data_IF_504722180688
#
_entry.id   IF_504722180688
#
_cell.length_a   1.000
_cell.length_b   1.000
_cell.length_c   1.000
_cell.angle_alpha   90.00
_cell.angle_beta   90.00
_cell.angle_gamma   90.00
#
_symmetry.space_group_name_H-M   'P 1'
#
loop_
_entity.id
_entity.type
_entity.pdbx_description
1 polymer ?
#
# COMPACT_ATOMS: atom_id res chain seq x y z
N UNK A 1 23.69 19.39 -17.29
CA UNK A 1 24.60 19.88 -17.84
C UNK A 1 25.26 19.80 -19.39
N UNK A 2 25.59 20.87 -20.35
CA UNK A 2 25.18 21.21 -21.40
C UNK A 2 26.84 21.97 -22.35
N UNK A 3 27.74 21.15 -22.75
CA UNK A 3 28.69 21.30 -23.55
C UNK A 3 28.46 22.20 -25.38
N UNK A 4 28.60 23.38 -25.56
CA UNK A 4 28.44 23.88 -26.95
C UNK A 4 29.43 24.24 -27.67
N UNK A 5 29.50 24.33 -28.57
CA UNK A 5 31.07 24.83 -29.56
C UNK A 5 30.77 25.94 -30.21
N UNK A 6 29.46 26.52 -30.36
CA UNK A 6 29.33 27.92 -30.63
C UNK A 6 28.16 28.77 -29.40
N UNK A 7 28.72 29.84 -29.11
CA UNK A 7 28.23 30.46 -28.03
C UNK A 7 27.40 31.96 -28.76
N UNK A 8 26.12 31.07 -28.66
CA UNK A 8 25.10 31.71 -28.72
C UNK A 8 24.51 31.96 -27.32
N UNK A 9 25.51 32.92 -26.50
CA UNK A 9 25.21 33.40 -25.13
C UNK A 9 23.72 33.61 -24.77
N UNK A 10 22.95 34.03 -25.31
CA UNK A 10 21.97 34.22 -25.37
C UNK A 10 20.81 32.93 -24.87
N UNK A 11 20.88 32.00 -25.96
CA UNK A 11 20.57 30.63 -25.33
C UNK A 11 20.52 30.13 -24.13
N UNK A 12 22.33 29.75 -23.99
CA UNK A 12 22.76 29.25 -23.02
C UNK A 12 22.34 29.80 -21.90
N UNK A 13 22.62 31.46 -21.31
CA UNK A 13 21.54 31.98 -20.39
C UNK A 13 20.01 31.25 -20.22
N UNK A 14 19.14 31.59 -21.14
CA UNK A 14 17.75 30.99 -21.14
C UNK A 14 17.46 30.06 -20.82
N UNK A 15 17.89 28.76 -20.94
CA UNK A 15 18.02 27.44 -21.19
C UNK A 15 18.41 27.20 -19.25
N UNK A 16 19.40 28.08 -18.90
CA UNK A 16 20.04 28.06 -17.11
C UNK A 16 18.88 28.72 -16.27
N UNK A 17 18.15 29.69 -16.83
CA UNK A 17 17.56 30.43 -16.26
C UNK A 17 15.72 29.76 -16.54
N UNK A 18 15.76 29.02 -17.19
CA UNK A 18 14.27 27.84 -17.38
C UNK A 18 14.74 27.06 -16.07
N UNK A 19 15.60 26.55 -15.97
CA UNK A 19 15.97 25.33 -15.01
C UNK A 19 16.14 24.40 -15.77
N UNK A 20 16.36 24.33 -17.32
CA UNK A 20 16.21 23.02 -17.93
C UNK A 20 17.83 22.43 -18.18
N UNK A 21 18.80 23.45 -18.00
CA UNK A 21 20.23 23.09 -17.36
C UNK A 21 20.87 23.43 -15.92
N UNK A 22 21.37 22.68 -15.47
CA UNK A 22 22.21 23.03 -14.58
C UNK A 22 23.63 23.72 -14.51
N UNK A 23 24.21 23.95 -15.41
CA UNK A 23 25.41 24.41 -16.52
C UNK A 23 25.52 24.50 -17.44
N UNK A 24 26.11 25.43 -18.43
CA UNK A 24 27.39 25.42 -19.76
C UNK A 24 28.77 25.45 -19.56
N UNK A 25 29.12 24.53 -20.63
CA UNK A 25 30.64 24.87 -20.46
C UNK A 25 30.60 25.35 -22.34
N UNK A 26 31.59 26.04 -22.81
CA UNK A 26 31.63 26.20 -24.34
C UNK A 26 33.19 25.32 -24.45
N UNK A 27 33.03 25.44 -26.11
CA UNK A 27 34.16 24.35 -26.72
C UNK A 27 35.35 24.86 -26.99
N UNK A 28 36.90 24.65 -26.62
CA UNK A 28 37.09 23.49 -26.32
C UNK A 28 37.19 23.65 -24.57
N UNK A 29 36.79 22.66 -24.08
CA UNK A 29 37.10 22.73 -22.76
C UNK A 29 37.70 21.22 -22.23
N UNK A 30 39.06 21.79 -21.20
CA UNK A 30 39.75 20.92 -20.30
C UNK A 30 38.90 19.82 -19.88
N UNK A 31 39.59 18.72 -19.63
CA UNK A 31 39.22 17.06 -19.04
C UNK A 31 38.91 17.69 -17.73
N UNK A 32 39.69 18.26 -17.01
CA UNK A 32 39.80 18.62 -15.68
C UNK A 32 38.94 19.61 -14.89
N UNK A 33 38.29 20.91 -16.39
CA UNK A 33 36.98 21.36 -15.53
C UNK A 33 35.79 20.38 -16.34
N UNK A 34 35.95 19.63 -16.89
CA UNK A 34 35.05 18.55 -17.24
C UNK A 34 34.53 17.78 -16.25
N UNK A 35 35.65 17.10 -15.67
CA UNK A 35 35.43 15.97 -14.77
C UNK A 35 34.87 16.84 -12.88
N UNK A 36 35.48 18.22 -13.04
CA UNK A 36 35.02 18.87 -11.83
C UNK A 36 33.68 19.15 -12.00
N UNK A 37 33.25 19.25 -13.30
CA UNK A 37 31.69 19.82 -13.77
C UNK A 37 30.97 18.51 -13.30
N UNK A 38 31.17 17.57 -14.11
CA UNK A 38 30.49 15.99 -13.73
C UNK A 38 30.33 15.50 -12.17
N UNK A 39 31.70 15.47 -11.27
CA UNK A 39 31.52 15.19 -10.01
C UNK A 39 30.82 16.85 -9.24
N UNK A 40 30.19 18.06 -9.34
CA UNK A 40 29.40 18.49 -8.70
C UNK A 40 28.40 18.25 -9.23
N UNK A 41 27.95 18.21 -10.82
CA UNK A 41 26.48 17.55 -11.06
C UNK A 41 25.81 16.31 -10.21
N UNK A 42 26.85 15.74 -9.80
CA UNK A 42 26.56 14.51 -9.13
C UNK A 42 25.90 14.12 -8.12
N UNK A 43 26.92 15.07 -7.17
CA UNK A 43 26.72 15.50 -5.81
C UNK A 43 26.13 16.63 -6.06
N UNK A 44 25.09 16.87 -6.28
CA UNK A 44 23.87 18.12 -6.39
C UNK A 44 22.68 17.09 -6.37
N UNK A 45 22.91 15.77 -8.04
CA UNK A 45 21.76 15.30 -7.60
C UNK A 45 21.72 14.03 -6.75
N UNK A 46 22.60 13.68 -5.94
CA UNK A 46 22.92 12.54 -5.20
C UNK A 46 22.14 13.47 -3.84
N UNK A 47 22.74 14.85 -3.53
CA UNK A 47 22.01 15.71 -2.43
C UNK A 47 19.82 15.73 -2.40
N UNK A 48 19.88 16.09 -3.88
CA UNK A 48 18.45 16.64 -4.20
C UNK A 48 17.66 15.05 -4.36
N UNK A 49 18.33 14.18 -4.88
CA UNK A 49 17.46 12.69 -4.59
C UNK A 49 17.58 11.96 -3.09
N UNK A 50 18.34 12.52 -2.04
CA UNK A 50 18.77 11.98 -0.82
C UNK A 50 17.76 12.45 -0.02
N UNK A 51 17.61 13.61 -0.27
CA UNK A 51 16.55 14.98 0.39
C UNK A 51 15.32 14.25 0.12
N UNK A 52 15.04 13.98 -1.34
CA UNK A 52 13.23 13.40 -1.61
C UNK A 52 13.17 11.81 -1.58
N UNK A 53 14.15 11.15 -0.77
CA UNK A 53 14.36 9.60 -0.70
C UNK A 53 14.14 9.78 1.04
N UNK A 54 14.30 10.72 1.76
CA UNK A 54 14.40 10.99 2.85
C UNK A 54 12.86 11.53 3.63
N UNK A 55 12.40 12.23 2.25
CA UNK A 55 11.26 12.70 3.13
C UNK A 55 9.92 11.72 2.70
N UNK A 56 10.12 11.33 1.81
CA UNK A 56 9.53 9.97 1.17
C UNK A 56 9.53 8.75 2.47
N UNK A 57 10.52 8.24 3.18
CA UNK A 57 10.90 7.61 4.17
C UNK A 57 9.92 8.27 5.39
N UNK A 58 10.11 9.29 5.76
CA UNK A 58 9.45 9.80 6.86
C UNK A 58 8.06 10.06 6.93
N UNK A 59 7.65 10.26 5.46
CA UNK A 59 5.71 10.83 5.49
C UNK A 59 5.27 9.12 5.71
N UNK A 60 5.94 8.01 4.82
CA UNK A 60 5.77 6.92 5.18
C UNK A 60 5.61 6.13 6.18
N UNK A 61 6.56 6.65 6.86
CA UNK A 61 6.28 5.96 8.46
C UNK A 61 5.75 6.47 9.57
N UNK A 62 5.23 7.50 9.02
CA UNK A 62 4.54 8.73 9.75
C UNK A 62 2.96 8.33 9.32
N UNK A 63 3.10 7.58 8.38
CA UNK A 63 1.77 7.35 7.86
C UNK A 63 1.15 6.02 8.42
N UNK A 64 2.13 5.22 8.40
CA UNK A 64 2.64 4.07 9.16
C UNK A 64 1.74 3.91 10.36
N UNK A 65 2.67 4.40 11.11
CA UNK A 65 1.96 4.95 12.76
C UNK A 65 0.87 5.17 12.94
N UNK A 66 0.54 6.35 11.76
CA UNK A 66 -1.14 6.35 12.25
C UNK A 66 -2.22 5.59 11.76
N UNK A 67 -1.57 4.78 11.17
CA UNK A 67 -2.31 3.38 10.48
C UNK A 67 -2.46 2.49 11.08
N UNK A 68 -0.85 2.14 12.54
CA UNK A 68 -0.81 1.17 13.13
C UNK A 68 -1.89 1.63 14.03
N UNK A 69 -1.63 3.07 14.87
CA UNK A 69 -3.06 3.56 15.79
C UNK A 69 -4.57 2.96 15.28
N UNK A 70 -5.06 3.28 14.34
CA UNK A 70 -6.28 3.52 13.72
C UNK A 70 -6.60 1.65 13.68
N UNK A 71 -5.58 0.70 13.24
CA UNK A 71 -6.03 -0.35 13.28
C UNK A 71 -6.33 -1.06 14.86
N UNK A 72 -5.56 -0.30 15.57
CA UNK A 72 -6.28 -0.50 17.10
C UNK A 72 -8.02 -0.37 17.23
N UNK A 73 -8.67 0.55 16.72
CA UNK A 73 -9.93 1.09 17.06
C UNK A 73 -10.75 0.70 15.95
N UNK A 74 -10.45 0.37 14.85
CA UNK A 74 -10.96 -0.60 13.65
C UNK A 74 -10.47 -1.68 13.07
N UNK A 75 -10.31 -2.86 14.01
CA UNK A 75 -9.27 -3.68 13.52
C UNK A 75 -9.55 -4.46 12.10
N UNK A 76 -11.06 -4.28 11.75
CA UNK A 76 -11.51 -5.48 11.16
C UNK A 76 -11.87 -4.17 9.86
N UNK A 77 -11.64 -3.07 9.92
CA UNK A 77 -11.49 -2.34 8.47
C UNK A 77 -10.13 -2.37 8.21
N UNK A 78 -9.10 -2.13 8.68
CA UNK A 78 -7.56 -2.45 8.08
C UNK A 78 -7.33 -3.91 8.04
N UNK A 79 -7.90 -5.12 8.55
CA UNK A 79 -7.62 -6.30 8.12
C UNK A 79 -7.45 -6.73 6.70
N UNK A 80 -8.18 -6.31 5.71
CA UNK A 80 -8.18 -6.62 4.53
C UNK A 80 -7.17 -5.63 3.92
N UNK A 81 -6.68 -4.31 4.21
CA UNK A 81 -5.87 -3.27 3.68
C UNK A 81 -4.39 -4.04 3.45
N UNK A 82 -3.81 -4.83 4.61
CA UNK A 82 -2.53 -5.94 4.76
C UNK A 82 -2.24 -6.52 3.75
N UNK A 83 -3.48 -7.65 3.40
CA UNK A 83 -3.58 -8.69 2.18
C UNK A 83 -3.41 -7.97 0.79
N UNK A 84 -4.73 -6.39 0.47
CA UNK A 84 -4.66 -5.90 -0.34
C UNK A 84 -3.09 -4.75 -0.53
N UNK A 85 -2.45 -4.06 0.34
CA UNK A 85 -1.20 -3.55 0.48
C UNK A 85 0.02 -5.05 -0.68
N UNK A 86 -0.08 -5.94 -0.23
CA UNK A 86 0.53 -6.79 -0.25
C UNK A 86 0.69 -7.30 -2.09
N UNK A 87 -0.73 -7.23 -2.63
CA UNK A 87 -1.04 -7.68 -3.97
C UNK A 87 -0.19 -6.48 -4.75
N UNK A 88 -0.82 -5.14 -4.06
CA UNK A 88 -0.68 -4.18 -4.63
C UNK A 88 0.81 -3.78 -5.11
N UNK A 89 1.94 -4.26 -3.80
CA UNK A 89 3.09 -3.62 -4.48
C UNK A 89 3.53 -5.05 -4.88
N UNK A 90 3.24 -6.43 -5.01
CA UNK A 90 3.90 -7.99 -6.01
C UNK A 90 3.08 -7.07 -7.50
N UNK A 91 1.90 -6.66 -7.57
CA UNK A 91 1.54 -5.94 -9.09
C UNK A 91 2.31 -4.82 -9.40
N UNK A 92 2.47 -3.55 -8.63
CA UNK A 92 3.04 -2.71 -8.95
C UNK A 92 4.36 -3.14 -9.45
N UNK A 93 5.19 -3.69 -8.83
CA UNK A 93 6.68 -4.30 -8.85
C UNK A 93 6.55 -5.60 -10.32
N UNK A 94 5.46 -5.93 -11.11
CA UNK A 94 5.44 -6.81 -11.70
C UNK A 94 4.90 -5.69 -13.19
N UNK A 95 4.37 -4.67 -12.74
CA UNK A 95 3.86 -3.60 -13.74
C UNK A 95 4.86 -2.52 -14.16
N UNK A 96 6.26 -2.49 -12.80
CA UNK A 96 7.65 -2.04 -13.37
C UNK A 96 7.21 -0.46 -13.12
N UNK A 97 5.93 0.15 -12.23
CA UNK A 97 5.77 1.94 -11.78
C UNK A 97 7.09 2.14 -11.31
N UNK A 98 7.17 3.44 -11.65
CA UNK A 98 8.39 4.16 -11.60
C UNK A 98 8.74 4.59 -10.03
N UNK A 99 6.95 4.76 -9.24
CA UNK A 99 6.72 5.04 -7.46
C UNK A 99 5.76 4.14 -7.25
N UNK A 100 6.11 3.43 -6.13
CA UNK A 100 5.11 2.83 -5.85
C UNK A 100 4.73 3.39 -4.13
N UNK A 101 5.65 3.92 -3.34
CA UNK A 101 5.11 4.59 -2.20
C UNK A 101 3.96 5.46 -2.17
N UNK A 102 3.65 6.12 -3.61
CA UNK A 102 2.52 6.96 -2.88
C UNK A 102 0.71 5.59 -3.45
N UNK A 103 0.86 4.69 -4.16
CA UNK A 103 -0.12 3.57 -4.18
C UNK A 103 0.01 2.68 -2.82
N UNK A 104 1.53 2.82 -2.23
CA UNK A 104 1.68 1.92 -0.96
C UNK A 104 0.61 2.61 0.51
N UNK A 105 0.77 3.99 0.13
CA UNK A 105 0.40 5.06 1.19
C UNK A 105 -1.37 5.13 0.75
N UNK A 106 -1.67 5.32 -0.81
CA UNK A 106 -2.90 5.05 -0.84
C UNK A 106 -3.84 3.76 -0.27
N UNK A 107 -2.97 2.65 -0.56
CA UNK A 107 -3.37 1.05 -0.31
C UNK A 107 -4.08 1.20 1.48
N UNK A 108 -2.67 1.95 2.00
CA UNK A 108 -2.91 1.85 3.44
C UNK A 108 -4.34 2.88 3.76
N UNK A 109 -4.15 4.16 3.09
CA UNK A 109 -5.11 5.32 3.71
C UNK A 109 -6.89 4.94 3.15
N UNK A 110 -6.88 3.84 2.46
CA UNK A 110 -7.99 3.58 1.76
C UNK A 110 -9.15 3.59 2.41
N UNK A 111 -9.49 2.90 3.72
CA UNK A 111 -10.47 2.41 4.83
C UNK A 111 -10.62 3.91 5.61
N UNK A 112 -10.13 4.99 5.57
CA UNK A 112 -10.18 6.50 6.55
C UNK A 112 -11.12 6.88 6.09
N UNK A 113 -11.25 6.96 5.10
CA UNK A 113 -13.15 7.40 4.35
C UNK A 113 -14.07 6.65 5.30
N UNK A 114 -14.01 5.32 5.16
CA UNK A 114 -15.44 4.56 5.94
C UNK A 114 -15.40 4.75 7.20
N UNK A 115 -14.37 4.79 8.10
CA UNK A 115 -14.05 5.11 9.76
C UNK A 115 -15.17 6.31 9.75
N UNK A 116 -15.54 7.31 9.23
CA UNK A 116 -16.38 8.04 9.05
C UNK A 116 -18.08 7.44 8.90
N UNK A 117 -18.39 6.83 8.76
CA UNK A 117 -19.62 6.36 8.15
C UNK A 117 -20.15 5.55 9.91
N UNK A 118 -21.57 5.94 10.05
CA UNK A 118 -22.30 5.84 11.45
C UNK A 118 -22.08 4.45 11.54
N UNK A 119 -21.78 3.73 12.59
CA UNK A 119 -21.64 2.12 13.65
C UNK A 119 -22.83 1.07 12.76
N UNK A 120 -24.10 2.18 12.65
CA UNK A 120 -25.39 0.77 12.14
C UNK A 120 -25.35 0.78 10.40
N UNK A 121 -24.45 1.34 9.63
CA UNK A 121 -23.83 1.11 8.81
C UNK A 121 -22.98 0.03 8.73
N UNK A 122 -21.81 0.45 9.19
CA UNK A 122 -20.76 -0.10 9.39
C UNK A 122 -21.02 -1.67 9.97
N UNK A 123 -21.94 -1.86 11.27
CA UNK A 123 -22.31 -3.20 10.95
C UNK A 123 -23.18 -3.99 10.14
N UNK A 124 -24.15 -3.20 9.41
CA UNK A 124 -25.30 -3.95 8.28
C UNK A 124 -24.04 -4.52 7.39
N UNK A 125 -22.62 -3.38 7.15
CA UNK A 125 -21.50 -4.19 6.09
C UNK A 125 -21.02 -5.44 6.73
N UNK A 126 -20.44 -5.09 7.85
CA UNK A 126 -19.59 -6.32 8.54
C UNK A 126 -20.66 -7.34 9.01
N UNK A 127 -21.96 -7.54 8.69
CA UNK A 127 -23.04 -8.89 8.54
C UNK A 127 -23.24 -9.51 7.50
N UNK A 128 -23.24 -8.31 6.77
CA UNK A 128 -23.91 -8.59 5.12
C UNK A 128 -25.56 -8.41 5.42
N UNK A 129 -25.67 -7.28 5.93
CA UNK A 129 -27.58 -6.46 5.99
C UNK A 129 -27.61 -6.37 4.74
N UNK A 130 -28.60 -5.63 4.32
CA UNK A 130 -29.13 -4.87 3.40
C UNK A 130 -28.70 -3.63 3.68
N UNK A 131 -28.32 -2.81 2.82
CA UNK A 131 -28.40 -1.23 2.67
C UNK A 131 -29.54 -0.59 2.37
N UNK A 132 -29.79 0.31 2.70
CA UNK A 132 -30.89 1.00 1.99
C UNK A 132 -30.01 1.94 0.98
N UNK A 133 -31.07 2.42 -0.21
CA UNK A 133 -30.17 3.60 -0.94
C UNK A 133 -29.07 4.84 -0.66
N UNK A 134 -29.87 5.18 0.37
CA UNK A 134 -29.23 6.47 1.08
C UNK A 134 -27.95 6.02 1.72
N UNK A 135 -27.80 4.79 2.49
CA UNK A 135 -26.63 4.26 3.43
C UNK A 135 -25.57 3.61 2.10
N UNK A 136 -26.32 3.23 0.82
CA UNK A 136 -25.38 3.28 -0.29
C UNK A 136 -24.49 3.99 -0.38
N UNK A 137 -25.13 5.37 -0.76
CA UNK A 137 -25.03 6.93 -1.67
C UNK A 137 -23.62 7.28 -0.29
N UNK A 138 -23.94 6.73 0.79
CA UNK A 138 -23.21 7.51 2.11
C UNK A 138 -22.14 6.49 2.17
N UNK A 139 -21.78 4.98 1.40
CA UNK A 139 -20.49 4.29 1.68
C UNK A 139 -20.22 4.69 0.63
N UNK A 140 -20.82 4.46 -1.03
CA UNK A 140 -20.20 4.90 -2.43
C UNK A 140 -19.05 6.27 -1.83
N UNK A 141 -20.02 7.51 -1.60
CA UNK A 141 -18.91 8.80 -0.80
C UNK A 141 -18.17 8.56 0.12
N UNK A 142 -17.56 7.69 0.39
CA UNK A 142 -16.84 7.62 1.66
C UNK A 142 -15.45 8.20 1.24
N UNK A 143 -14.94 7.34 0.02
CA UNK A 143 -13.35 7.98 -0.29
C UNK A 143 -13.37 9.86 -0.39
N UNK A 144 -14.27 10.66 -0.69
CA UNK A 144 -14.27 11.86 -0.69
C UNK A 144 -14.21 12.54 0.88
N UNK A 145 -14.21 11.83 1.60
CA UNK A 145 -14.62 12.43 3.10
C UNK A 145 -12.79 11.80 3.30
N UNK A 146 -12.16 10.52 2.56
CA UNK A 146 -10.73 10.19 2.89
C UNK A 146 -9.95 10.82 2.12
N UNK A 147 -10.30 11.50 1.16
CA UNK A 147 -9.61 12.59 -0.19
C UNK A 147 -9.89 13.88 0.39
N UNK A 148 -10.44 14.28 1.59
CA UNK A 148 -10.37 15.81 2.29
C UNK A 148 -9.45 16.16 2.99
N UNK A 149 -9.44 14.92 4.37
CA UNK A 149 -8.62 14.18 5.32
C UNK A 149 -7.49 14.23 4.78
N UNK A 150 -6.72 13.69 3.74
CA UNK A 150 -5.37 13.31 3.04
C UNK A 150 -4.60 14.80 2.55
N UNK A 151 -5.87 15.16 1.89
CA UNK A 151 -5.68 16.64 1.14
C UNK A 151 -4.49 17.62 1.91
N UNK A 152 -4.93 17.69 3.02
CA UNK A 152 -4.18 18.72 3.82
C UNK A 152 -2.94 18.08 4.23
N UNK A 153 -2.52 17.51 3.81
CA UNK A 153 -1.00 16.89 4.18
C UNK A 153 -0.09 16.83 2.67
N UNK A 154 0.99 17.76 3.15
CA UNK A 154 1.68 18.35 1.61
C UNK A 154 2.31 16.98 1.20
N UNK A 155 2.27 17.16 -0.06
CA UNK A 155 2.92 15.46 -0.70
C UNK A 155 2.04 14.63 -1.12
N UNK A 156 0.97 14.65 -0.12
CA UNK A 156 0.02 13.23 -0.81
C UNK A 156 -1.34 13.89 -1.57
N UNK A 157 -1.49 14.81 -2.65
CA UNK A 157 -2.27 14.97 -3.50
C UNK A 157 -2.52 13.77 -4.77
N UNK A 158 -1.30 13.11 -4.54
CA UNK A 158 -1.59 12.22 -5.68
C UNK A 158 -2.02 11.05 -4.78
N UNK A 159 -1.66 10.87 -3.74
CA UNK A 159 -2.74 9.44 -2.93
C UNK A 159 -3.70 10.06 -2.42
N UNK A 160 -4.09 11.05 -2.28
CA UNK A 160 -5.63 11.53 -1.74
C UNK A 160 -6.31 11.59 -3.28
N UNK A 161 -6.04 11.99 -4.48
CA UNK A 161 -6.68 11.58 -5.79
C UNK A 161 -6.77 10.18 -5.79
N UNK A 162 -5.85 9.15 -5.97
CA UNK A 162 -6.23 7.83 -5.64
C UNK A 162 -6.95 7.15 -5.34
N UNK A 163 -7.39 7.39 -3.52
CA UNK A 163 -8.39 7.34 -2.76
C UNK A 163 -9.72 7.86 -2.90
N UNK A 164 -9.64 9.02 -3.70
CA UNK A 164 -10.66 9.79 -4.46
C UNK A 164 -11.32 8.85 -5.83
N UNK A 165 -10.84 8.44 -6.52
CA UNK A 165 -11.19 7.83 -7.64
C UNK A 165 -11.22 5.84 -7.77
N UNK A 166 -11.46 5.55 -6.15
CA UNK A 166 -10.86 4.57 -6.05
C UNK A 166 -11.65 3.27 -6.22
N UNK A 167 -13.05 3.89 -6.13
CA UNK A 167 -14.39 3.24 -6.75
C UNK A 167 -15.04 3.68 -7.82
N UNK A 168 -14.33 4.08 -8.87
CA UNK A 168 -14.69 4.85 -9.60
C UNK A 168 -14.33 3.45 -11.27
N UNK A 169 -15.65 2.79 -12.11
CA UNK A 169 -15.05 2.54 -13.16
C UNK A 169 -14.37 2.53 -13.88
N UNK A 170 -13.89 2.06 -14.33
CA UNK A 170 -13.08 2.44 -16.12
C UNK A 170 -13.69 2.99 -17.36
N UNK A 171 -15.32 2.41 -16.85
CA UNK A 171 -16.25 2.89 -18.14
C UNK A 171 -16.78 3.99 -17.52
N UNK A 172 -16.40 4.63 -16.23
CA UNK A 172 -16.89 6.05 -15.70
C UNK A 172 -18.20 5.62 -14.96
N UNK A 173 -18.74 4.97 -14.48
CA UNK A 173 -19.34 4.11 -13.71
C UNK A 173 -19.30 4.33 -11.94
N UNK A 174 -20.10 4.79 -11.33
CA UNK A 174 -19.55 4.90 -9.67
C UNK A 174 -18.93 6.22 -8.91
N UNK A 175 -18.66 6.04 -8.10
CA UNK A 175 -18.24 7.44 -7.48
C UNK A 175 -16.77 8.01 -7.43
N UNK A 176 -16.79 9.19 -7.57
CA UNK A 176 -16.84 10.36 -7.89
C UNK A 176 -18.09 10.40 -8.86
N UNK A 177 -18.65 10.92 -8.63
CA UNK A 177 -20.07 11.01 -10.23
C UNK A 177 -19.76 12.39 -11.26
N UNK A 178 -18.44 12.33 -11.74
CA UNK A 178 -17.57 13.14 -12.93
C UNK A 178 -17.99 12.47 -14.40
N UNK A 179 -17.44 12.83 -15.54
CA UNK A 179 -17.22 12.02 -16.34
C UNK A 179 -16.06 12.13 -16.84
N UNK A 180 -15.37 11.65 -15.58
CA UNK A 180 -14.03 11.21 -15.93
C UNK A 180 -14.34 9.43 -16.41
N UNK A 181 -13.29 8.79 -17.21
CA UNK A 181 -13.49 7.28 -17.46
C UNK A 181 -12.00 7.32 -18.12
N UNK A 182 -12.13 5.70 -18.43
CA UNK A 182 -10.76 5.37 -18.85
C UNK A 182 -9.18 5.58 -17.98
N UNK A 183 -8.55 5.81 -19.04
CA UNK A 183 -6.67 6.23 -18.66
C UNK A 183 -7.11 7.95 -18.11
N UNK A 184 -8.01 8.54 -18.15
CA UNK A 184 -8.23 10.11 -17.30
C UNK A 184 -8.26 9.77 -15.51
N UNK A 185 -8.82 8.10 -15.38
CA UNK A 185 -8.70 7.67 -14.12
C UNK A 185 -7.24 7.46 -13.95
N UNK A 186 -6.71 7.93 -12.59
CA UNK A 186 -5.16 7.74 -11.94
C UNK A 186 -5.03 6.32 -12.19
N UNK A 187 -3.57 5.84 -12.33
CA UNK A 187 -3.39 4.33 -12.38
C UNK A 187 -3.86 4.13 -11.01
N UNK A 188 -2.87 4.27 -10.25
CA UNK A 188 -2.87 3.60 -9.03
C UNK A 188 -4.32 4.12 -8.39
N UNK A 189 -5.65 4.35 -8.90
CA UNK A 189 -7.38 4.35 -8.83
C UNK A 189 -7.87 2.86 -9.08
N UNK A 190 -6.94 2.90 -10.60
CA UNK A 190 -7.58 1.61 -11.16
C UNK A 190 -7.08 0.04 -10.60
N UNK A 191 -5.44 0.59 -10.04
CA UNK A 191 -5.30 -0.71 -9.44
C UNK A 191 -5.73 -0.72 -8.13
N UNK A 192 -6.03 0.43 -7.38
CA UNK A 192 -6.38 0.06 -6.37
C UNK A 192 -8.32 -0.31 -6.37
N UNK A 193 -8.82 -0.43 -7.41
CA UNK A 193 -10.04 -0.59 -7.66
C UNK A 193 -10.28 -2.67 -7.94
N UNK A 194 -9.18 -2.70 -9.06
CA UNK A 194 -9.08 -4.07 -9.47
C UNK A 194 -8.55 -5.24 -8.22
N UNK A 195 -7.35 -4.50 -7.41
CA UNK A 195 -7.02 -5.31 -6.16
C UNK A 195 -8.22 -5.19 -5.10
N UNK A 196 -9.14 -3.69 -5.13
CA UNK A 196 -9.78 -4.00 -3.66
C UNK A 196 -10.92 -4.71 -3.99
N UNK A 197 -11.47 -4.87 -5.18
CA UNK A 197 -12.46 -5.85 -5.75
C UNK A 197 -12.59 -7.26 -5.30
N UNK A 198 -10.78 -7.53 -5.35
CA UNK A 198 -10.24 -9.04 -5.74
C UNK A 198 -10.52 -8.88 -4.12
N UNK A 199 -9.86 -8.86 -3.20
CA UNK A 199 -9.60 -8.82 -1.71
C UNK A 199 -10.97 -8.85 -1.52
N UNK A 200 -11.61 -7.86 -1.56
CA UNK A 200 -13.31 -8.11 -1.07
C UNK A 200 -14.02 -9.60 -1.17
N UNK A 201 -13.86 -10.08 -2.81
CA UNK A 201 -14.32 -11.52 -3.04
C UNK A 201 -13.70 -12.74 -2.42
N UNK A 202 -11.96 -12.11 -2.19
CA UNK A 202 -11.09 -13.07 -1.88
C UNK A 202 -10.40 -13.13 -0.79
N UNK A 203 -10.85 -14.09 0.34
CA UNK A 203 -10.25 -14.12 1.69
C UNK A 203 -8.53 -15.06 1.56
N UNK A 204 -8.36 -15.35 0.78
CA UNK A 204 -6.93 -16.16 0.64
C UNK A 204 -5.65 -15.47 0.41
N UNK A 205 -4.53 -16.04 1.11
CA UNK A 205 -3.20 -15.37 0.83
C UNK A 205 -3.10 -14.86 -0.58
N UNK A 206 -3.93 -15.29 -1.50
CA UNK A 206 -3.48 -15.02 -2.93
C UNK A 206 -4.33 -15.28 -3.68
N UNK A 207 -5.25 -14.12 -4.52
CA UNK A 207 -6.47 -14.21 -5.37
C UNK A 207 -6.23 -15.26 -6.43
N UNK A 208 -7.05 -16.08 -6.24
CA UNK A 208 -8.13 -17.32 -6.66
C UNK A 208 -8.61 -17.43 -8.07
N UNK A 209 -8.47 -18.12 -9.17
CA UNK A 209 -8.89 -18.14 -10.33
C UNK A 209 -10.36 -17.81 -9.93
N UNK A 210 -11.87 -18.28 -9.37
CA UNK A 210 -12.82 -18.09 -9.00
C UNK A 210 -13.02 -16.32 -8.91
N UNK A 211 -12.27 -15.60 -7.95
CA UNK A 211 -12.18 -13.97 -7.86
C UNK A 211 -11.70 -13.43 -9.06
N UNK A 212 -11.21 -13.90 -9.90
CA UNK A 212 -10.78 -12.77 -10.95
C UNK A 212 -11.90 -13.60 -12.37
N UNK A 213 -12.48 -14.87 -12.48
CA UNK A 213 -13.84 -15.14 -12.66
C UNK A 213 -15.10 -14.09 -12.30
N UNK A 214 -15.52 -13.89 -10.87
CA UNK A 214 -16.15 -12.65 -9.90
C UNK A 214 -15.85 -11.18 -11.04
N UNK A 215 -14.66 -11.11 -10.96
CA UNK A 215 -14.32 -9.66 -11.90
C UNK A 215 -14.74 -9.44 -13.25
N UNK A 216 -14.43 -11.08 -13.87
CA UNK A 216 -14.52 -10.74 -15.62
C UNK A 216 -16.38 -10.72 -15.84
N UNK A 217 -17.06 -10.85 -14.52
CA UNK A 217 -18.56 -10.48 -15.08
C UNK A 217 -18.74 -9.06 -15.10
N UNK A 218 -17.88 -8.05 -14.66
CA UNK A 218 -17.94 -6.96 -15.07
C UNK A 218 -16.95 -6.20 -15.10
N UNK A 219 -16.55 -6.28 -16.16
CA UNK A 219 -14.74 -6.10 -16.91
C UNK A 219 -14.57 -4.53 -17.22
N UNK A 220 -16.04 -4.21 -17.59
CA UNK A 220 -15.91 -3.28 -17.93
C UNK A 220 -16.09 -1.60 -17.02
N UNK A 221 -15.96 -2.61 -15.85
CA UNK A 221 -15.27 -1.53 -14.43
C UNK A 221 -14.23 -1.57 -14.60
N UNK A 222 -13.22 -2.43 -14.97
CA UNK A 222 -11.86 -2.19 -14.87
C UNK A 222 -10.85 -2.21 -16.08
N UNK A 223 -9.89 -1.31 -15.87
CA UNK A 223 -8.70 -1.33 -16.59
C UNK A 223 -8.58 -2.58 -17.66
N UNK A 224 -8.38 -3.19 -18.59
CA UNK A 224 -8.46 -4.22 -19.36
C UNK A 224 -7.04 -4.44 -19.30
N UNK A 225 -6.00 -3.36 -19.47
CA UNK A 225 -4.67 -4.02 -19.69
C UNK A 225 -4.13 -4.32 -18.10
N UNK A 226 -4.67 -3.61 -17.23
CA UNK A 226 -4.41 -3.88 -15.81
C UNK A 226 -4.74 -5.11 -15.32
N UNK A 227 -6.17 -5.43 -15.47
CA UNK A 227 -6.69 -6.68 -15.34
C UNK A 227 -6.29 -8.29 -15.53
N UNK A 228 -5.70 -7.66 -17.61
CA UNK A 228 -4.78 -9.10 -17.82
C UNK A 228 -3.43 -9.38 -17.24
N UNK A 229 -2.87 -8.09 -16.98
CA UNK A 229 -1.46 -8.20 -15.97
C UNK A 229 -1.71 -8.97 -14.66
N UNK A 230 -2.78 -8.03 -13.97
CA UNK A 230 -3.01 -8.95 -12.38
C UNK A 230 -3.35 -10.47 -12.99
N UNK A 231 -4.50 -11.28 -13.67
CA UNK A 231 -4.65 -12.38 -13.80
C UNK A 231 -3.33 -13.37 -14.10
N UNK A 232 -2.40 -12.50 -15.26
CA UNK A 232 -1.27 -13.33 -15.75
C UNK A 232 -0.61 -13.51 -14.30
N UNK A 233 -0.23 -11.99 -14.08
CA UNK A 233 1.02 -12.87 -12.67
C UNK A 233 0.29 -13.23 -11.31
N UNK A 234 -1.14 -13.51 -11.16
CA UNK A 234 -1.29 -13.93 -9.63
C UNK A 234 -1.38 -15.38 -10.32
N UNK A 235 -2.15 -15.78 -11.35
CA UNK A 235 -2.46 -17.02 -12.29
C UNK A 235 -1.50 -17.93 -12.78
N UNK A 236 -0.78 -16.85 -13.68
CA UNK A 236 0.51 -17.61 -14.23
C UNK A 236 1.45 -18.03 -13.62
N UNK A 237 2.49 -19.31 -14.42
CA UNK A 237 3.49 -19.86 -13.66
C UNK A 237 4.75 -18.98 -13.30
N UNK A 238 4.62 -17.84 -13.44
CA UNK A 238 5.11 -16.44 -13.18
C UNK A 238 5.40 -16.35 -12.13
N UNK A 239 3.88 -16.31 -11.04
CA UNK A 239 3.83 -16.40 -10.08
C UNK A 239 4.53 -17.49 -9.18
N UNK A 240 4.85 -18.70 -9.65
CA UNK A 240 5.77 -19.49 -9.21
C UNK A 240 6.79 -19.37 -9.15
N UNK A 241 7.64 -18.46 -9.59
CA UNK A 241 8.87 -18.34 -9.86
C UNK A 241 9.43 -17.56 -9.06
N UNK A 242 8.70 -17.03 -8.44
CA UNK A 242 8.86 -16.20 -7.11
C UNK A 242 8.33 -16.88 -5.75
N UNK A 243 8.04 -18.08 -5.82
CA UNK A 243 7.57 -18.87 -4.77
C UNK A 243 9.33 -19.74 -4.83
N UNK A 244 10.27 -19.56 -5.50
CA UNK A 244 12.03 -19.67 -5.19
C UNK A 244 12.46 -18.53 -3.84
N UNK A 245 11.68 -17.18 -4.12
CA UNK A 245 11.53 -16.00 -3.38
C UNK A 245 11.11 -16.36 -2.25
N UNK A 246 9.60 -17.07 -2.31
CA UNK A 246 8.52 -17.28 -1.49
C UNK A 246 9.35 -18.93 -0.42
N UNK A 247 9.79 -19.39 -1.17
CA UNK A 247 10.45 -20.54 -0.64
C UNK A 247 11.94 -20.28 0.35
N UNK A 248 12.77 -18.65 0.05
CA UNK A 248 12.47 -17.97 1.23
C UNK A 248 11.57 -17.45 2.00
N UNK A 249 10.48 -18.17 2.05
CA UNK A 249 9.16 -17.96 2.83
C UNK A 249 9.52 -18.88 3.81
N UNK A 250 10.24 -18.51 4.73
CA UNK A 250 10.40 -18.69 6.08
C UNK A 250 9.76 -19.14 6.53
N UNK A 251 9.65 -20.65 6.77
CA UNK A 251 8.81 -21.76 7.25
C UNK A 251 8.45 -21.06 8.66
N UNK A 252 6.65 -21.00 8.60
CA UNK A 252 6.24 -20.91 9.98
C UNK A 252 5.90 -21.84 10.67
N UNK A 253 6.29 -22.05 11.95
CA UNK A 253 5.42 -22.67 12.45
C UNK A 253 4.39 -22.23 13.21
N UNK A 254 3.36 -23.07 13.35
CA UNK A 254 2.04 -22.56 14.10
C UNK A 254 2.44 -23.05 15.74
N UNK A 255 2.64 -22.28 16.54
CA UNK A 255 2.71 -22.37 17.87
C UNK A 255 1.41 -21.93 18.91
N UNK A 256 1.90 -22.43 19.81
CA UNK A 256 0.14 -22.20 21.05
C UNK A 256 1.12 -21.45 21.85
N UNK A 257 1.45 -20.12 22.20
CA UNK A 257 2.09 -19.41 23.27
C UNK A 257 1.00 -18.70 24.06
N UNK A 258 1.63 -18.26 25.25
CA UNK A 258 1.01 -17.33 26.06
C UNK A 258 1.30 -16.03 25.76
N UNK A 259 0.37 -15.18 26.26
CA UNK A 259 0.08 -13.78 26.18
C UNK A 259 1.81 -13.02 26.24
N UNK A 260 2.74 -13.48 27.13
CA UNK A 260 4.04 -13.23 27.41
C UNK A 260 5.22 -13.73 26.49
N UNK A 261 4.85 -14.71 25.56
CA UNK A 261 5.38 -15.10 24.46
C UNK A 261 5.30 -14.81 23.56
N UNK A 262 4.30 -13.94 22.90
CA UNK A 262 3.89 -13.12 21.66
C UNK A 262 5.32 -11.99 21.38
N UNK A 263 5.37 -12.40 19.80
CA UNK A 263 6.44 -11.53 19.10
C UNK A 263 6.04 -10.41 18.14
N UNK A 264 6.58 -9.63 17.62
CA UNK A 264 6.30 -8.43 16.90
C UNK A 264 6.56 -9.27 15.89
N UNK A 265 5.41 -9.52 14.39
CA UNK A 265 5.21 -10.27 13.18
C UNK A 265 4.93 -11.40 13.34
N UNK A 266 4.22 -12.56 14.60
CA UNK A 266 3.62 -13.17 14.76
C UNK A 266 2.51 -13.15 14.24
N UNK A 267 1.91 -14.21 13.45
CA UNK A 267 0.66 -13.93 12.65
C UNK A 267 -0.65 -14.92 13.20
N UNK A 268 -1.84 -14.54 13.66
CA UNK A 268 -2.67 -15.26 14.71
C UNK A 268 -3.26 -16.05 13.43
N UNK A 269 -2.99 -17.38 14.10
CA UNK A 269 -4.28 -18.06 13.43
C UNK A 269 -5.45 -18.77 13.78
N UNK A 270 -5.95 -18.15 14.91
CA UNK A 270 -7.09 -18.18 15.45
C UNK A 270 -7.61 -16.54 15.50
N UNK A 271 -8.59 -16.14 16.20
CA UNK A 271 -8.99 -15.42 17.26
C UNK A 271 -9.02 -15.27 18.33
N UNK A 272 -8.55 -14.07 18.72
CA UNK A 272 -7.72 -13.37 19.85
C UNK A 272 -9.53 -13.27 21.32
N UNK A 273 -9.82 -13.67 21.77
CA UNK A 273 -11.14 -13.40 23.15
C UNK A 273 -10.84 -12.80 24.28
N UNK A 274 -11.48 -12.29 24.86
CA UNK A 274 -11.09 -12.10 26.65
C UNK A 274 -11.69 -13.34 27.10
N UNK A 275 -11.29 -13.67 28.17
CA UNK A 275 -12.23 -14.67 29.03
C UNK A 275 -13.41 -14.31 29.13
N UNK A 276 -14.38 -13.33 28.75
CA UNK A 276 -15.94 -13.52 28.51
C UNK A 276 -16.21 -13.47 26.96
N UNK A 277 -15.06 -14.14 25.96
CA UNK A 277 -15.42 -14.29 25.19
C UNK A 277 -16.08 -12.84 24.17
N UNK A 278 -15.52 -11.90 24.52
CA UNK A 278 -14.99 -10.46 23.44
C UNK A 278 -14.08 -10.82 22.68
N UNK A 279 -14.17 -10.53 21.13
CA UNK A 279 -13.24 -10.95 20.57
C UNK A 279 -12.45 -9.37 20.56
N UNK A 280 -11.33 -9.21 20.45
CA UNK A 280 -10.36 -8.72 20.91
C UNK A 280 -9.31 -8.61 19.23
N UNK A 281 -8.80 -9.67 18.70
CA UNK A 281 -8.32 -9.42 17.08
C UNK A 281 -8.85 -10.53 16.79
N UNK A 282 -9.01 -10.49 15.17
CA UNK A 282 -9.44 -11.40 14.58
C UNK A 282 -8.34 -12.12 14.09
N UNK A 283 -8.46 -14.39 13.24
CA UNK A 283 -7.47 -14.69 12.81
C UNK A 283 -6.76 -14.01 11.63
N UNK A 284 -5.53 -14.14 11.34
CA UNK A 284 -4.96 -13.82 9.98
C UNK A 284 -3.70 -12.29 10.37
N UNK A 285 -4.20 -11.68 11.66
CA UNK A 285 -3.17 -10.57 12.37
C UNK A 285 -1.75 -10.55 12.42
N UNK A 286 -1.18 -9.77 11.75
CA UNK A 286 0.58 -9.52 12.22
C UNK A 286 0.52 -9.10 13.64
N UNK A 287 0.75 -9.43 14.61
CA UNK A 287 1.20 -8.63 15.50
C UNK A 287 2.10 -7.74 15.18
N UNK A 288 1.78 -6.23 16.14
CA UNK A 288 2.80 -5.38 16.07
C UNK A 288 3.05 -5.13 17.85
N UNK A 289 4.08 -4.79 18.22
CA UNK A 289 4.22 -4.32 19.37
C UNK A 289 3.02 -3.44 20.09
N UNK A 290 2.39 -2.58 19.51
CA UNK A 290 1.35 -2.19 20.02
C UNK A 290 0.42 -3.13 20.35
N UNK A 291 -0.20 -3.88 19.51
CA UNK A 291 -0.96 -4.92 19.48
C UNK A 291 -0.90 -6.28 20.91
N UNK A 292 0.77 -6.30 20.89
CA UNK A 292 1.08 -7.24 22.11
C UNK A 292 0.53 -5.97 23.15
N UNK A 293 1.01 -5.14 23.59
CA UNK A 293 0.72 -4.26 24.26
C UNK A 293 -0.50 -3.71 25.03
N UNK A 294 -1.24 -3.60 23.91
CA UNK A 294 -2.89 -3.60 24.04
C UNK A 294 -3.44 -5.41 24.73
N UNK A 295 -3.28 -6.54 24.17
CA UNK A 295 -3.68 -7.81 24.73
C UNK A 295 -3.32 -7.38 25.99
N UNK A 296 -1.87 -7.31 26.61
CA UNK A 296 -1.44 -7.31 27.92
C UNK A 296 -1.76 -6.21 28.44
N UNK A 297 -2.86 -5.25 28.49
CA UNK A 297 -3.69 -4.49 29.12
C UNK A 297 -5.06 -4.60 29.16
N UNK A 298 -5.73 -5.78 28.03
CA UNK A 298 -7.35 -6.46 28.40
C UNK A 298 -6.87 -7.57 29.44
N UNK A 299 -5.61 -8.20 29.40
CA UNK A 299 -5.47 -9.08 30.09
C UNK A 299 -5.29 -9.22 31.67
N UNK A 300 -5.35 -7.55 31.63
CA UNK A 300 -5.05 -7.13 33.47
C UNK A 300 -6.50 -6.57 33.65
N UNK A 301 -7.33 -6.62 32.96
CA UNK A 301 -8.51 -5.82 32.87
C UNK A 301 -9.73 -6.51 33.06
N UNK A 302 -9.90 -8.03 31.71
CA UNK A 302 -11.28 -8.44 31.30
C UNK A 302 -10.56 -10.11 30.87
N UNK A 303 -9.16 -10.17 31.27
CA UNK A 303 -8.61 -11.55 30.97
C UNK A 303 -8.75 -11.91 29.43
N UNK A 304 -7.34 -12.47 28.78
CA UNK A 304 -7.51 -13.12 27.52
C UNK A 304 -7.23 -14.68 27.91
N UNK A 305 -7.88 -15.41 26.71
CA UNK A 305 -8.00 -16.74 26.57
C UNK A 305 -6.72 -17.02 25.88
N UNK A 306 -6.29 -17.93 26.66
CA UNK A 306 -5.27 -18.79 26.44
C UNK A 306 -4.95 -20.05 25.96
N UNK A 307 -4.81 -20.90 25.60
CA UNK A 307 -3.06 -20.15 24.49
C UNK A 307 -3.61 -19.80 23.54
N UNK A 308 -2.56 -18.78 22.92
CA UNK A 308 -2.70 -18.07 21.73
C UNK A 308 -2.14 -18.94 20.66
N UNK A 309 -2.50 -19.17 19.41
CA UNK A 309 -2.52 -19.82 18.81
C UNK A 309 -1.63 -18.78 17.55
N UNK A 310 -0.27 -19.14 17.36
CA UNK A 310 0.09 -18.13 16.06
C UNK A 310 1.09 -18.84 15.30
N UNK A 311 1.18 -18.03 13.92
CA UNK A 311 2.23 -18.61 13.09
C UNK A 311 3.64 -17.74 13.30
N UNK A 312 3.90 -18.26 13.43
CA UNK A 312 5.89 -16.99 13.45
C UNK A 312 6.97 -17.79 12.41
N UNK A 313 7.68 -16.86 11.98
CA UNK A 313 8.59 -16.98 10.73
C UNK A 313 9.65 -17.47 11.86
N UNK A 314 10.15 -19.08 11.36
CA UNK A 314 11.25 -19.81 11.68
C UNK A 314 12.96 -19.02 11.15
N UNK A 315 13.77 -18.15 11.86
CA UNK A 315 14.69 -18.03 11.80
C UNK A 315 15.90 -19.00 11.54
N UNK A 316 16.28 -19.45 10.18
CA UNK A 316 17.44 -20.68 9.84
C UNK A 316 18.04 -20.10 11.08
N UNK A 317 18.61 -20.70 12.32
CA UNK A 317 20.05 -20.96 13.00
C UNK A 317 20.91 -20.84 12.23
N UNK A 318 22.15 -19.51 12.81
CA UNK A 318 23.56 -19.83 12.01
C UNK A 318 24.27 -21.25 12.15
N UNK A 319 24.08 -22.12 10.86
CA UNK A 319 25.44 -23.52 11.03
C UNK A 319 26.22 -22.68 12.21
N UNK A 320 26.64 -23.61 12.69
CA UNK A 320 27.85 -23.56 13.66
C UNK A 320 28.61 -23.59 12.78
N UNK A 321 29.90 -23.13 12.17
CA UNK A 321 30.91 -23.83 11.88
C UNK A 321 32.25 -24.70 12.88
N UNK A 322 32.10 -25.64 12.32
CA UNK A 322 32.66 -26.96 13.50
C UNK A 322 34.29 -26.81 13.03
N UNK A 323 35.08 -26.22 13.90
CA UNK A 323 36.41 -25.95 14.05
C UNK A 323 36.80 -27.43 13.69
#
# INVERSE_FOLDING_TARGET
MMLTGNADQQTAVDAVNQGAIFRFYSKPCSSDILAGAVDQALKQYELITSERVLLERTLAGSVKVLVDVLTLFEPDAFAETVRMRQWINDLAKHLKLRSHWELDVAAMLSPIGRMTLPTEITEKIRTGGDLTKAEEEQVASAPEVGKRLIANIPRLEAVSNMIYYRNKGYDGTGFPFDNKAGKEIPIGARILKIVGDLAEVDKSERPSKASFDALEARKEQYDPEILAQAREFFLGTNGKADDNAAQAAVERSELKVSLDQLQPNDRTVSQIVTSGGVLILSAGHALTQMHIERLRSYAKTKGVQEPIHVSRATTPEPERKAS
#
